data_IF_659866786011
#
_entry.id   IF_659866786011
#
_cell.length_a   1.000
_cell.length_b   1.000
_cell.length_c   1.000
_cell.angle_alpha   90.00
_cell.angle_beta   90.00
_cell.angle_gamma   90.00
#
_symmetry.space_group_name_H-M   'P 1'
#
loop_
_entity.id
_entity.type
_entity.pdbx_description
1 polymer ?
#
# COMPACT_ATOMS: atom_id res chain seq x y z
N UNK A 1 -11.51 18.41 6.92
CA UNK A 1 -10.61 17.92 6.44
C UNK A 1 -10.46 17.34 5.30
N UNK A 2 -10.30 17.71 4.08
CA UNK A 2 -9.88 17.36 2.95
C UNK A 2 -9.03 15.67 3.07
N UNK A 3 -9.29 14.91 2.75
CA UNK A 3 -9.25 13.34 2.67
C UNK A 3 -8.05 13.79 1.68
N UNK A 4 -6.96 13.72 1.99
CA UNK A 4 -6.07 13.85 0.80
C UNK A 4 -6.46 12.47 -0.03
N UNK A 5 -6.30 12.60 -0.94
CA UNK A 5 -6.04 11.40 -2.02
C UNK A 5 -4.83 11.22 -2.27
N UNK A 6 -4.68 10.14 -1.46
CA UNK A 6 -3.55 9.71 -1.75
C UNK A 6 -2.45 9.64 -2.64
N UNK A 7 -1.31 10.26 -3.01
CA UNK A 7 -0.38 10.22 -3.90
C UNK A 7 0.11 9.57 -4.06
N UNK A 8 1.33 8.34 -4.75
CA UNK A 8 2.48 7.84 -5.37
C UNK A 8 3.63 8.86 -4.69
N UNK A 9 4.47 7.94 -3.77
CA UNK A 9 5.73 8.86 -3.30
C UNK A 9 6.27 9.17 -4.80
N UNK A 10 7.12 10.68 -4.46
CA UNK A 10 7.92 11.35 -5.89
C UNK A 10 9.31 10.70 -5.10
N UNK A 11 9.56 10.27 -4.07
CA UNK A 11 10.81 10.79 -3.39
C UNK A 11 11.66 9.49 -4.01
N UNK A 12 13.11 9.30 -3.76
CA UNK A 12 13.69 8.00 -4.13
C UNK A 12 13.39 7.00 -3.38
N UNK A 13 13.75 5.97 -4.12
CA UNK A 13 14.10 4.02 -3.39
C UNK A 13 14.41 4.27 -2.62
N UNK A 14 14.99 4.60 -1.82
CA UNK A 14 16.10 4.63 -0.71
C UNK A 14 15.62 5.56 0.42
N UNK A 15 14.15 6.61 -0.17
CA UNK A 15 13.15 6.92 1.09
C UNK A 15 11.93 5.92 1.55
N UNK A 16 12.01 4.79 0.76
CA UNK A 16 10.88 3.91 0.76
C UNK A 16 10.69 3.24 2.05
N UNK A 17 10.30 3.07 2.92
CA UNK A 17 9.68 2.34 3.99
C UNK A 17 9.91 1.03 3.86
N UNK A 18 10.57 -0.33 4.73
CA UNK A 18 10.46 -1.65 3.74
C UNK A 18 9.42 -2.20 4.20
N UNK A 19 8.99 -3.12 2.74
CA UNK A 19 7.72 -3.63 2.93
C UNK A 19 6.86 -4.59 3.74
N UNK A 20 8.37 -5.21 4.88
CA UNK A 20 7.58 -6.19 5.62
C UNK A 20 7.17 -4.56 6.80
N UNK A 21 7.26 -3.64 7.23
CA UNK A 21 6.52 -2.64 8.03
C UNK A 21 4.80 -2.65 7.37
N UNK A 22 4.77 -2.44 6.21
CA UNK A 22 3.72 -2.28 5.66
C UNK A 22 3.11 -3.75 5.57
N UNK A 23 3.92 -4.64 5.50
CA UNK A 23 3.14 -6.16 5.49
C UNK A 23 2.54 -6.52 7.53
N UNK A 24 3.30 -6.02 8.32
CA UNK A 24 3.15 -6.27 9.68
C UNK A 24 2.02 -5.02 9.93
N UNK A 25 1.78 -3.86 9.79
CA UNK A 25 0.49 -3.22 9.75
C UNK A 25 -0.81 -3.86 9.45
N UNK A 26 -0.83 -3.92 7.76
CA UNK A 26 -1.62 -5.09 7.54
C UNK A 26 -2.73 -6.19 8.35
N UNK A 27 -1.53 -7.04 8.58
CA UNK A 27 -1.31 -8.14 9.57
C UNK A 27 -2.28 -7.73 10.60
N UNK A 28 -1.88 -6.42 11.09
CA UNK A 28 -2.27 -6.00 12.65
C UNK A 28 -4.17 -5.45 12.34
N UNK A 29 -3.95 -5.28 10.97
CA UNK A 29 -5.43 -5.00 10.65
C UNK A 29 -6.18 -6.44 10.02
N UNK A 30 -6.13 -7.00 10.12
CA UNK A 30 -6.39 -9.05 9.94
C UNK A 30 -6.14 -9.40 8.61
N UNK A 31 -5.27 -8.78 7.77
CA UNK A 31 -5.04 -8.73 5.98
C UNK A 31 -3.97 -9.58 6.44
N UNK A 32 -4.42 -10.77 5.28
CA UNK A 32 -3.33 -11.86 5.24
C UNK A 32 -2.37 -11.44 3.43
N UNK A 33 -1.34 -10.56 3.94
CA UNK A 33 -0.79 -10.01 2.77
C UNK A 33 0.05 -11.61 1.86
N UNK A 34 -0.43 -11.55 0.97
CA UNK A 34 0.15 -12.11 -0.17
C UNK A 34 1.75 -11.58 -1.13
N UNK A 35 1.31 -10.45 -1.54
CA UNK A 35 2.13 -9.78 -2.66
C UNK A 35 2.33 -8.48 -2.40
N UNK A 36 3.52 -8.11 -2.24
CA UNK A 36 3.94 -6.45 -2.20
C UNK A 36 4.44 -6.08 -3.47
N UNK A 37 4.02 -5.46 -4.12
CA UNK A 37 4.42 -4.97 -5.46
C UNK A 37 4.86 -3.17 -5.19
N UNK A 38 6.00 -3.40 -6.36
CA UNK A 38 6.21 -1.24 -5.92
C UNK A 38 6.34 -1.11 -7.36
N UNK A 39 5.41 0.07 -7.32
CA UNK A 39 5.46 1.01 -9.06
C UNK A 39 5.18 2.14 -8.41
N UNK A 40 6.25 2.88 -9.39
CA UNK A 40 6.03 4.39 -9.59
C UNK A 40 5.90 5.47 -8.02
N UNK A 41 6.31 4.55 -6.85
CA UNK A 41 6.63 4.93 -5.32
C UNK A 41 5.11 4.71 -4.84
N UNK A 42 4.64 3.98 -5.53
CA UNK A 42 3.60 3.04 -4.79
C UNK A 42 3.56 1.75 -4.06
N UNK A 43 3.56 1.42 -3.20
CA UNK A 43 2.91 -0.22 -3.17
C UNK A 43 2.06 -0.60 -2.58
N UNK A 44 1.78 -1.90 -4.66
CA UNK A 44 0.27 -2.53 -4.54
C UNK A 44 0.50 -3.61 -3.66
N UNK A 45 -0.22 -3.89 -2.88
CA UNK A 45 -0.68 -4.82 -1.97
C UNK A 45 -1.72 -5.83 -2.23
N UNK A 46 -1.46 -6.79 -2.78
CA UNK A 46 -2.89 -8.25 -2.33
C UNK A 46 -2.53 -8.57 -1.26
N UNK A 47 -4.06 -8.62 -0.42
CA UNK A 47 -4.46 -9.23 0.26
C UNK A 47 -5.58 -10.54 0.23
N UNK A 48 -5.65 -11.11 1.51
CA UNK A 48 -6.73 -11.49 2.00
C UNK A 48 -7.19 -11.11 3.14
N UNK A 49 -8.42 -10.79 3.00
CA UNK A 49 -9.71 -10.06 4.76
C UNK A 49 -9.54 -11.15 4.74
N UNK A 50 -10.07 -10.88 6.64
CA UNK A 50 -11.05 -11.96 7.42
C UNK A 50 -11.70 -12.64 6.94
N UNK A 51 -12.94 -12.23 5.82
CA UNK A 51 -13.63 -12.70 5.46
C UNK A 51 -13.36 -13.94 4.12
N UNK A 52 -11.76 -13.97 3.88
CA UNK A 52 -11.39 -14.71 2.61
C UNK A 52 -11.75 -13.99 1.88
N UNK A 53 -12.00 -12.75 1.67
CA UNK A 53 -11.81 -12.12 0.61
C UNK A 53 -10.78 -11.73 -0.23
N UNK A 54 -10.71 -11.68 -1.74
CA UNK A 54 -9.06 -11.17 -2.06
C UNK A 54 -9.29 -9.87 -1.90
N UNK A 55 -8.52 -8.91 -1.73
CA UNK A 55 -8.73 -7.21 -1.64
C UNK A 55 -7.22 -6.79 -2.09
N UNK A 56 -7.84 -5.17 -2.99
CA UNK A 56 -6.21 -4.87 -3.51
C UNK A 56 -6.24 -3.41 -2.93
N UNK A 57 -5.27 -3.37 -2.46
CA UNK A 57 -4.94 -1.63 -1.97
C UNK A 57 -3.66 -1.55 -1.94
N UNK A 58 -3.28 -0.20 -2.43
CA UNK A 58 -2.57 0.89 -2.76
C UNK A 58 -2.22 1.32 -1.74
N UNK A 59 -0.75 2.11 -1.34
CA UNK A 59 -0.08 2.25 -0.26
C UNK A 59 1.00 3.94 -0.55
N UNK A 60 1.20 4.86 -0.32
CA UNK A 60 2.58 5.45 -0.25
C UNK A 60 3.72 4.90 0.38
N UNK A 61 4.79 4.50 -1.02
CA UNK A 61 5.99 3.95 -0.37
C UNK A 61 6.97 4.45 0.78
N UNK A 62 6.57 5.67 0.69
CA UNK A 62 7.59 6.29 1.81
C UNK A 62 6.99 6.65 3.40
N UNK A 63 5.26 7.23 2.96
CA UNK A 63 4.55 7.22 4.38
C UNK A 63 3.93 6.16 4.58
N UNK A 64 3.34 5.27 4.13
CA UNK A 64 2.29 3.96 4.29
C UNK A 64 0.99 4.33 3.87
N UNK A 65 0.69 5.54 4.01
CA UNK A 65 -1.03 6.17 3.59
C UNK A 65 -1.39 5.26 2.71
N UNK A 66 -2.84 4.56 2.87
CA UNK A 66 -3.56 4.35 1.90
C UNK A 66 -4.03 5.51 0.82
N UNK A 67 -4.05 4.85 -0.74
CA UNK A 67 -4.61 5.54 -1.15
C UNK A 67 -5.64 5.28 -1.64
N UNK A 68 -6.53 5.93 -2.18
CA UNK A 68 -8.10 5.60 -2.57
C UNK A 68 -8.41 4.52 -3.85
N UNK A 69 -7.24 4.79 -5.03
CA UNK A 69 -7.12 3.98 -5.90
C UNK A 69 -6.15 2.94 -5.97
N UNK A 70 -7.25 1.85 -5.79
CA UNK A 70 -5.89 0.41 -5.59
C UNK A 70 -4.94 -0.23 -7.00
N UNK A 71 -5.02 0.79 -7.55
CA UNK A 71 -3.69 0.48 -8.58
C UNK A 71 -2.45 1.68 -8.56
N UNK A 72 -1.60 0.73 -8.46
CA UNK A 72 -0.69 1.77 -8.13
C UNK A 72 0.28 2.47 -9.19
N UNK A 73 0.16 3.92 -9.52
CA UNK A 73 0.60 4.76 -10.12
C UNK A 73 -0.22 4.81 -11.78
N UNK A 74 -1.86 5.07 -11.84
CA UNK A 74 -2.35 5.53 -12.55
C UNK A 74 -2.53 6.90 -12.84
N UNK A 75 -1.61 7.75 -12.75
CA UNK A 75 -1.32 8.74 -13.77
C UNK A 75 -0.12 8.97 -14.83
#
# INVERSE_FOLDING_TARGET
PALAAGTCSTAAKSKFQPKATLEAQLKGEGLTVRQIKTEKGCYEVYAIDKDGKKVNTAYNAETLEKLDNAEAGEN
#
